data_IF_323271817224
#
_entry.id   IF_323271817224
#
_cell.length_a   1.000
_cell.length_b   1.000
_cell.length_c   1.000
_cell.angle_alpha   90.00
_cell.angle_beta   90.00
_cell.angle_gamma   90.00
#
_symmetry.space_group_name_H-M   'P 1'
#
loop_
_entity.id
_entity.type
_entity.pdbx_description
1 polymer ?
#
# COMPACT_ATOMS: atom_id res chain seq x y z
N UNK A 1 14.68 -3.35 15.55
CA UNK A 1 14.02 -4.13 16.14
C UNK A 1 12.86 -4.00 15.99
N UNK A 2 11.90 -4.74 15.49
CA UNK A 2 10.27 -4.98 14.87
C UNK A 2 9.56 -4.31 16.61
N UNK A 3 8.94 -3.69 16.08
CA UNK A 3 7.38 -3.58 17.29
C UNK A 3 6.66 -4.98 17.38
N UNK A 4 6.50 -4.93 18.71
CA UNK A 4 4.75 -6.22 19.29
C UNK A 4 4.46 -5.29 19.33
N UNK A 5 2.89 -6.07 19.11
CA UNK A 5 1.29 -5.65 19.71
C UNK A 5 1.20 -4.47 20.53
N UNK A 6 2.12 -4.80 21.44
CA UNK A 6 2.15 -3.85 22.98
C UNK A 6 2.28 -2.33 22.41
N UNK A 7 4.06 -2.85 21.70
CA UNK A 7 4.59 -1.48 21.51
C UNK A 7 3.74 -1.21 20.11
N UNK A 8 2.84 -1.46 19.49
CA UNK A 8 2.44 -0.78 18.50
C UNK A 8 1.27 -0.27 18.82
N UNK A 9 0.68 -0.81 20.04
CA UNK A 9 -0.54 -0.14 20.65
C UNK A 9 -0.06 0.97 22.01
N UNK A 10 0.96 1.26 22.03
CA UNK A 10 1.10 2.23 23.18
C UNK A 10 1.66 3.39 22.03
N UNK A 11 2.12 2.93 20.76
CA UNK A 11 2.96 3.60 19.90
C UNK A 11 1.63 4.76 19.42
N UNK A 12 0.09 4.01 18.72
CA UNK A 12 -0.94 4.77 18.30
C UNK A 12 -1.37 5.36 19.58
N UNK A 13 -1.55 4.97 20.90
CA UNK A 13 -1.96 5.84 22.17
C UNK A 13 -1.50 6.76 22.44
N UNK A 14 -0.60 6.95 21.92
CA UNK A 14 0.67 7.72 22.27
C UNK A 14 0.65 8.93 20.82
N UNK A 15 -0.33 8.92 19.74
CA UNK A 15 -0.36 9.31 18.44
C UNK A 15 1.23 9.71 17.63
N UNK A 16 2.18 8.43 17.93
CA UNK A 16 3.54 9.06 17.19
C UNK A 16 2.82 7.75 16.21
N UNK A 17 2.44 6.58 15.94
CA UNK A 17 2.15 6.24 14.90
C UNK A 17 0.61 6.95 14.21
N UNK A 18 -0.02 7.27 13.56
CA UNK A 18 -1.14 7.20 12.98
C UNK A 18 -1.60 6.58 11.68
N UNK A 19 -2.91 5.69 12.46
CA UNK A 19 -3.53 5.05 11.41
C UNK A 19 -5.05 5.49 11.20
N UNK A 20 -5.65 5.86 10.30
CA UNK A 20 -7.02 6.42 10.02
C UNK A 20 -7.85 5.89 8.93
N UNK A 21 -8.97 5.08 9.10
CA UNK A 21 -9.53 4.95 10.61
C UNK A 21 -8.68 3.40 10.95
N UNK A 22 -8.75 3.44 11.96
CA UNK A 22 -7.90 1.98 12.18
C UNK A 22 -8.87 0.87 12.24
N UNK A 23 -8.80 -0.30 11.61
CA UNK A 23 -9.67 -1.52 11.46
C UNK A 23 -9.84 -1.92 13.15
N UNK A 24 -10.93 -2.82 13.10
CA UNK A 24 -10.89 -4.18 14.42
C UNK A 24 -10.33 -4.65 14.15
N UNK A 25 -10.36 -5.33 15.61
CA UNK A 25 -8.44 -6.09 15.50
C UNK A 25 -7.69 -6.10 14.57
N UNK A 26 -7.35 -4.71 14.27
CA UNK A 26 -6.12 -4.78 13.29
C UNK A 26 -4.81 -4.85 13.77
N UNK A 27 -4.63 -4.76 15.17
CA UNK A 27 -3.09 -5.56 15.82
C UNK A 27 -2.43 -6.38 15.93
N UNK A 28 -1.53 -7.13 15.24
CA UNK A 28 -1.31 -8.64 15.06
C UNK A 28 0.11 -8.76 15.60
N UNK A 29 0.52 -9.64 16.36
CA UNK A 29 1.41 -10.03 17.02
C UNK A 29 3.01 -9.24 17.09
N UNK A 30 2.91 -8.35 15.66
CA UNK A 30 4.63 -7.95 14.85
C UNK A 30 4.15 -7.41 13.83
N UNK A 31 3.13 -6.45 14.02
CA UNK A 31 2.06 -5.66 12.58
C UNK A 31 0.65 -5.25 12.65
N UNK A 32 0.34 -4.66 12.14
CA UNK A 32 -1.11 -4.18 11.74
C UNK A 32 -1.77 -3.95 10.60
N UNK A 33 -2.59 -4.85 10.51
CA UNK A 33 -3.63 -5.37 9.42
C UNK A 33 -3.68 -4.31 8.75
N UNK A 34 -4.41 -3.82 7.09
CA UNK A 34 -4.51 -3.15 6.47
C UNK A 34 -5.59 -3.01 5.63
N UNK A 35 -6.14 -2.35 4.98
CA UNK A 35 -7.94 -2.61 4.44
C UNK A 35 -7.42 -2.27 3.22
N UNK A 36 -8.23 -2.75 1.85
CA UNK A 36 -8.38 -2.18 0.53
C UNK A 36 -9.40 -1.05 0.43
N UNK A 37 -8.47 0.22 -0.27
CA UNK A 37 -9.79 0.95 -0.75
C UNK A 37 -10.15 0.93 -1.63
N UNK A 38 -11.25 1.16 -2.45
CA UNK A 38 -12.62 1.11 -3.57
C UNK A 38 -11.69 1.91 -4.77
N UNK A 39 -11.08 2.63 -4.83
CA UNK A 39 -10.20 2.97 -5.82
C UNK A 39 -8.65 2.52 -6.72
N UNK A 40 -9.21 1.70 -8.14
CA UNK A 40 -8.02 0.81 -8.85
C UNK A 40 -7.12 2.16 -9.52
N UNK A 41 -6.65 1.75 -10.08
CA UNK A 41 -5.73 2.70 -11.31
C UNK A 41 -5.22 1.23 -12.19
N UNK A 42 -6.07 0.98 -13.91
CA UNK A 42 -5.95 0.44 -14.19
C UNK A 42 -4.62 0.43 -15.94
N UNK A 43 -3.96 0.24 -16.46
CA UNK A 43 -3.14 0.57 -17.39
C UNK A 43 -4.44 0.03 -18.91
N UNK A 44 -4.36 1.12 -19.49
CA UNK A 44 -4.68 1.10 -20.75
C UNK A 44 -4.05 0.93 -21.81
N UNK A 45 -3.49 -0.12 -22.37
CA UNK A 45 -1.97 -0.51 -22.87
C UNK A 45 -1.79 -0.14 -24.45
N UNK A 46 -2.89 0.30 -24.78
CA UNK A 46 -3.24 0.51 -26.82
C UNK A 46 -3.05 1.53 -26.79
N UNK A 47 -2.42 2.65 -26.25
CA UNK A 47 -1.89 4.40 -25.96
C UNK A 47 -0.47 4.68 -26.80
N UNK A 48 0.44 3.31 -26.43
CA UNK A 48 1.78 3.25 -26.63
C UNK A 48 2.54 2.37 -26.62
N UNK A 49 3.70 2.30 -27.68
CA UNK A 49 4.49 0.73 -27.34
C UNK A 49 5.11 0.28 -26.45
N UNK A 50 5.20 1.26 -25.43
CA UNK A 50 6.57 0.77 -24.36
C UNK A 50 5.80 1.84 -23.22
N UNK A 51 6.37 1.96 -22.68
CA UNK A 51 6.17 2.88 -20.97
C UNK A 51 7.83 3.78 -20.97
N UNK A 52 7.94 4.74 -21.57
CA UNK A 52 9.55 5.34 -21.04
C UNK A 52 9.29 5.97 -19.48
N UNK A 53 10.26 5.33 -18.51
CA UNK A 53 9.79 6.08 -17.25
C UNK A 53 10.72 6.97 -16.83
N UNK A 54 10.78 8.19 -17.53
CA UNK A 54 11.14 9.38 -17.75
C UNK A 54 9.97 10.43 -17.94
N UNK A 55 9.20 9.78 -18.37
CA UNK A 55 7.82 10.63 -19.28
C UNK A 55 6.49 10.18 -18.38
N UNK A 56 5.84 11.83 -17.92
CA UNK A 56 4.48 11.32 -17.60
C UNK A 56 3.94 9.76 -18.57
N UNK A 57 3.35 8.92 -17.56
CA UNK A 57 2.41 7.83 -17.98
C UNK A 57 0.92 7.94 -17.10
N UNK A 58 0.20 9.16 -17.29
CA UNK A 58 -0.90 9.55 -16.70
C UNK A 58 -2.08 8.97 -17.90
N UNK A 59 -1.64 9.31 -18.86
CA UNK A 59 -2.40 8.90 -20.32
C UNK A 59 -2.54 7.06 -20.30
N UNK A 60 -1.89 6.56 -19.89
CA UNK A 60 -1.65 5.08 -20.20
C UNK A 60 -2.54 4.28 -18.90
N UNK A 61 -3.39 5.14 -18.11
CA UNK A 61 -4.08 4.77 -16.65
C UNK A 61 -5.18 5.18 -16.44
N UNK A 62 -6.28 4.85 -15.77
CA UNK A 62 -7.83 5.37 -15.66
C UNK A 62 -7.60 5.21 -14.33
N UNK A 63 -8.76 5.74 -13.56
CA UNK A 63 -8.89 5.39 -12.39
C UNK A 63 -10.21 5.12 -12.56
N UNK A 64 -10.44 3.56 -11.52
CA UNK A 64 -11.95 3.24 -12.08
C UNK A 64 -11.96 2.87 -9.93
N UNK A 65 -13.62 2.71 -9.70
CA UNK A 65 -13.78 2.89 -8.63
C UNK A 65 -14.57 1.40 -8.33
N UNK A 66 -14.58 0.65 -7.18
CA UNK A 66 -15.77 -0.25 -7.45
C UNK A 66 -16.84 0.23 -6.39
N UNK A 67 -18.46 -0.44 -6.64
CA UNK A 67 -19.20 -0.40 -5.73
C UNK A 67 -18.85 -1.05 -4.30
N UNK A 68 -19.73 -0.96 -3.34
CA UNK A 68 -19.57 -1.62 -1.99
C UNK A 68 -19.80 -3.12 -2.15
N UNK A 69 -20.54 -3.54 -2.83
CA UNK A 69 -20.76 -4.94 -2.93
C UNK A 69 -20.28 -5.48 -4.33
N UNK A 70 -19.73 -5.28 -4.90
CA UNK A 70 -18.54 -5.26 -6.41
C UNK A 70 -17.10 -6.23 -6.03
N UNK A 71 -16.94 -6.82 -6.61
CA UNK A 71 -15.41 -6.99 -6.44
C UNK A 71 -14.59 -6.44 -7.16
N UNK A 72 -13.20 -6.49 -7.48
CA UNK A 72 -12.36 -5.75 -8.32
C UNK A 72 -11.72 -7.30 -9.25
N UNK A 73 -11.96 -7.96 -9.98
CA UNK A 73 -11.31 -9.04 -10.87
C UNK A 73 -10.11 -8.20 -11.35
N UNK A 74 -9.26 -9.52 -11.04
CA UNK A 74 -7.79 -9.06 -11.45
C UNK A 74 -7.82 -10.42 -12.29
N UNK A 75 -7.39 -10.69 -13.82
CA UNK A 75 -7.04 -11.59 -14.21
C UNK A 75 -5.92 -12.03 -14.00
N UNK A 76 -5.45 -13.43 -14.78
CA UNK A 76 -3.70 -13.77 -14.76
C UNK A 76 -3.10 -12.85 -15.26
N UNK A 77 -1.96 -12.48 -15.07
CA UNK A 77 -1.08 -11.87 -15.76
C UNK A 77 -0.82 -10.37 -15.66
N UNK A 78 -2.39 -9.55 -14.82
CA UNK A 78 -2.43 -8.14 -14.98
C UNK A 78 -1.74 -7.70 -14.05
N UNK A 79 -1.58 -6.66 -13.94
CA UNK A 79 -0.91 -5.59 -12.81
C UNK A 79 -1.94 -4.15 -12.41
N UNK A 80 -2.31 -3.91 -11.36
CA UNK A 80 -3.33 -2.57 -11.28
C UNK A 80 -2.76 -2.05 -10.18
N UNK A 81 -2.71 -0.80 -9.81
CA UNK A 81 -2.67 0.02 -8.86
C UNK A 81 -3.86 0.31 -7.87
N UNK A 82 -3.50 0.04 -6.55
CA UNK A 82 -4.84 0.22 -5.41
C UNK A 82 -4.09 0.96 -4.40
N UNK A 83 -4.92 1.12 -3.46
CA UNK A 83 -4.39 2.01 -2.07
C UNK A 83 -4.83 1.20 -1.07
N UNK A 84 -4.47 1.76 0.56
CA UNK A 84 -4.96 1.58 1.36
C UNK A 84 -6.42 1.92 1.78
N UNK A 85 -6.94 1.36 2.42
CA UNK A 85 -8.50 2.59 3.47
C UNK A 85 -7.63 3.66 3.94
N UNK A 86 -6.66 2.63 4.80
CA UNK A 86 -6.04 3.85 6.13
C UNK A 86 -5.14 4.88 5.55
N UNK A 87 -5.23 6.22 6.15
CA UNK A 87 -4.26 7.16 6.01
C UNK A 87 -2.93 6.91 7.14
N UNK A 88 -1.88 6.32 6.66
CA UNK A 88 -0.60 5.78 7.38
C UNK A 88 0.13 7.40 8.20
N UNK A 89 0.56 7.54 8.85
CA UNK A 89 1.67 8.21 9.63
C UNK A 89 2.37 7.87 10.21
N UNK A 90 4.21 7.85 9.82
CA UNK A 90 5.23 7.00 10.34
C UNK A 90 6.44 8.27 10.62
N UNK A 91 6.45 8.27 12.42
CA UNK A 91 7.28 9.44 12.87
C UNK A 91 8.55 9.10 12.55
N UNK A 92 9.58 10.04 13.01
CA UNK A 92 10.73 10.15 12.24
C UNK A 92 12.11 8.85 13.07
N UNK A 93 11.70 8.40 13.92
CA UNK A 93 12.25 7.54 14.35
C UNK A 93 12.34 5.79 14.27
N UNK A 94 11.16 5.99 13.33
CA UNK A 94 10.55 4.12 13.29
C UNK A 94 10.45 4.42 11.17
N UNK A 95 11.01 3.50 10.94
CA UNK A 95 10.84 2.71 9.24
C UNK A 95 9.53 1.69 9.16
N UNK A 96 8.42 1.89 8.66
CA UNK A 96 7.17 1.00 8.60
C UNK A 96 7.68 -0.17 7.25
N UNK A 97 7.29 -1.09 6.94
CA UNK A 97 7.18 -2.16 5.93
C UNK A 97 6.47 -2.16 5.69
N UNK A 98 5.28 -2.46 4.35
CA UNK A 98 4.45 -3.40 3.70
C UNK A 98 4.74 -4.51 3.26
N UNK A 99 3.79 -5.33 3.88
CA UNK A 99 3.76 -7.02 3.73
C UNK A 99 2.37 -7.35 3.23
N UNK A 100 2.35 -8.69 2.09
CA UNK A 100 1.32 -8.98 2.23
C UNK A 100 0.61 -10.51 3.14
N UNK A 101 -0.75 -10.38 3.11
CA UNK A 101 -0.90 -11.50 3.53
C UNK A 101 -0.42 -13.06 2.87
N UNK A 102 -0.47 -13.62 3.89
CA UNK A 102 0.08 -14.94 3.44
C UNK A 102 -0.81 -15.86 2.81
N UNK A 103 -2.14 -15.88 3.05
CA UNK A 103 -3.23 -16.54 2.92
C UNK A 103 -3.64 -15.67 1.52
N UNK A 104 -3.56 -14.88 0.90
CA UNK A 104 -3.53 -14.24 -0.27
C UNK A 104 -2.70 -14.75 -1.16
N UNK A 105 -1.27 -14.57 -0.90
CA UNK A 105 -0.13 -14.47 -1.41
C UNK A 105 0.04 -16.32 -1.36
N UNK A 106 -0.63 -17.27 -1.32
CA UNK A 106 -1.02 -18.34 -1.50
C UNK A 106 -2.09 -19.15 -2.83
N UNK A 107 -2.98 -18.02 -2.88
CA UNK A 107 -3.47 -17.78 -4.00
C UNK A 107 -3.42 -17.18 -5.26
N UNK A 108 -2.06 -16.56 -4.74
CA UNK A 108 -1.11 -15.94 -6.49
C UNK A 108 -1.16 -14.34 -6.20
N UNK A 109 -2.16 -13.95 -5.35
CA UNK A 109 -2.45 -12.42 -5.01
C UNK A 109 -1.28 -12.02 -4.82
N UNK A 110 -0.09 -11.02 -5.16
CA UNK A 110 0.66 -9.99 -4.89
C UNK A 110 0.17 -8.99 -4.68
N UNK A 111 0.66 -8.23 -3.47
CA UNK A 111 0.05 -6.60 -3.09
C UNK A 111 1.41 -5.42 -3.81
N UNK A 112 2.52 -6.42 -3.47
CA UNK A 112 3.45 -5.18 -3.84
C UNK A 112 4.82 -6.12 -4.38
N UNK A 113 5.44 -5.56 -5.53
CA UNK A 113 6.67 -6.44 -5.85
C UNK A 113 7.86 -6.13 -5.11
N UNK A 114 8.62 -5.03 -5.13
CA UNK A 114 10.15 -4.39 -4.74
C UNK A 114 10.10 -3.22 -3.80
N UNK A 115 9.13 -2.10 -3.87
CA UNK A 115 9.08 -1.32 -2.59
C UNK A 115 8.50 -0.96 -1.29
N UNK A 116 8.66 -2.13 -0.48
CA UNK A 116 7.83 -2.75 0.70
C UNK A 116 7.66 -1.50 2.02
N UNK A 117 8.90 -0.60 1.60
CA UNK A 117 9.85 0.04 2.95
C UNK A 117 8.80 1.47 2.58
N UNK A 118 8.02 2.14 3.63
CA UNK A 118 7.53 3.55 3.93
C UNK A 118 8.42 4.23 5.08
N UNK A 119 8.83 5.50 4.32
CA UNK A 119 10.22 6.18 5.15
C UNK A 119 9.53 6.86 6.26
N UNK A 120 10.18 6.98 7.29
CA UNK A 120 9.97 8.03 8.12
C UNK A 120 9.65 9.20 8.22
N UNK A 121 8.70 10.03 8.67
CA UNK A 121 8.02 11.37 7.81
C UNK A 121 6.96 11.28 7.19
N UNK A 122 6.71 9.70 6.37
CA UNK A 122 5.55 9.62 5.55
C UNK A 122 3.82 9.82 6.45
N UNK A 123 3.18 10.38 5.40
CA UNK A 123 1.70 10.64 5.24
C UNK A 123 1.30 10.07 4.32
N UNK A 124 0.24 9.83 4.25
CA UNK A 124 -1.18 9.39 3.48
C UNK A 124 -1.38 8.08 3.02
N UNK A 125 -2.28 7.65 2.31
CA UNK A 125 -2.67 6.02 1.77
C UNK A 125 -1.45 5.55 1.13
N UNK A 126 -1.27 4.49 1.41
CA UNK A 126 -0.36 3.71 0.61
C UNK A 126 -1.17 3.29 -0.73
N UNK A 127 -0.11 3.42 -1.52
CA UNK A 127 0.05 2.48 -2.96
C UNK A 127 0.15 0.96 -3.11
N UNK A 128 -0.62 -0.06 -3.57
CA UNK A 128 -0.73 -0.89 -3.46
C UNK A 128 -0.50 -1.70 -5.08
N UNK A 129 0.49 -2.42 -5.44
CA UNK A 129 1.00 -3.22 -6.32
C UNK A 129 0.22 -4.34 -6.89
N UNK A 130 -0.98 -4.28 -7.20
CA UNK A 130 -1.31 -5.54 -7.55
C UNK A 130 -0.90 -6.37 -8.49
N UNK A 131 -0.26 -7.83 -8.44
CA UNK A 131 -0.56 -8.69 -9.36
C UNK A 131 -0.80 -10.10 -9.44
N UNK A 132 -1.79 -11.14 -10.10
CA UNK A 132 -2.68 -11.99 -9.79
C UNK A 132 -0.94 -12.88 -10.88
N UNK A 133 -0.55 -13.61 -9.78
CA UNK A 133 0.21 -14.67 -10.74
C UNK A 133 0.06 -16.11 -10.70
N UNK A 134 -1.42 -16.16 -9.90
CA UNK A 134 -1.91 -17.60 -10.52
C UNK A 134 -2.85 -17.60 -12.14
N UNK A 135 -3.36 -19.16 -12.29
CA UNK A 135 -4.05 -19.41 -13.25
C UNK A 135 -5.37 -18.98 -13.73
N UNK A 136 -5.95 -18.56 -12.29
CA UNK A 136 -7.54 -18.04 -12.36
C UNK A 136 -7.48 -16.95 -11.90
N UNK A 137 -8.55 -16.02 -12.49
CA UNK A 137 -8.90 -14.77 -12.09
C UNK A 137 -9.28 -14.71 -10.40
N UNK A 138 -8.79 -13.62 -9.92
CA UNK A 138 -8.97 -13.51 -8.30
C UNK A 138 -9.89 -12.18 -8.07
N UNK A 139 -10.70 -12.20 -7.49
CA UNK A 139 -11.90 -11.20 -6.74
C UNK A 139 -11.20 -10.93 -5.44
N UNK A 140 -11.25 -9.37 -5.79
CA UNK A 140 -10.93 -8.57 -4.74
C UNK A 140 -11.71 -7.18 -4.12
N UNK A 141 -12.43 -7.24 -2.92
CA UNK A 141 -13.41 -6.90 -2.49
C UNK A 141 -12.98 -5.34 -2.04
N UNK A 142 -13.62 -4.00 -1.64
CA UNK A 142 -12.81 -3.17 -1.08
C UNK A 142 -13.74 -3.80 0.80
N UNK A 143 -12.43 -2.64 1.31
CA UNK A 143 -12.72 -3.01 2.80
C UNK A 143 -11.95 -4.05 3.13
N UNK A 144 -12.22 -5.02 2.38
CA UNK A 144 -11.03 -6.62 2.63
C UNK A 144 -9.64 -6.21 3.57
N UNK A 145 -9.37 -7.09 4.36
CA UNK A 145 -7.71 -7.14 5.06
C UNK A 145 -6.77 -7.67 3.96
N UNK A 146 -6.17 -6.48 3.31
CA UNK A 146 -5.08 -7.05 2.23
C UNK A 146 -3.88 -7.14 2.24
N UNK A 147 -3.16 -6.62 3.18
CA UNK A 147 -2.21 -6.53 3.46
C UNK A 147 -1.24 -6.50 5.26
N UNK A 148 -0.49 -6.24 5.92
CA UNK A 148 -0.25 -5.77 7.01
C UNK A 148 1.43 -4.74 7.01
N UNK A 149 1.23 -3.95 7.86
CA UNK A 149 2.50 -2.94 8.00
C UNK A 149 3.27 -3.33 9.29
N UNK A 150 4.40 -3.64 9.03
CA UNK A 150 5.72 -4.02 10.52
C UNK A 150 5.87 -2.67 10.63
N UNK A 151 6.32 -2.12 11.72
CA UNK A 151 7.25 -1.07 12.44
C UNK A 151 8.60 -1.37 12.56
N UNK A 152 9.88 -0.75 12.14
CA UNK A 152 11.05 -0.89 12.71
C UNK A 152 11.50 0.30 13.13
N UNK A 153 12.21 0.23 14.70
CA UNK A 153 13.16 1.44 15.22
C UNK A 153 13.78 1.55 14.61
N UNK A 154 14.92 2.77 14.15
CA UNK A 154 15.45 2.87 13.93
C UNK A 154 16.67 3.11 14.13
N UNK A 155 18.05 3.11 14.38
CA UNK A 155 19.00 3.33 15.32
C UNK A 155 19.28 5.16 16.23
N UNK A 156 18.77 5.62 14.99
CA UNK A 156 18.62 6.98 15.65
C UNK A 156 17.27 7.76 14.71
N UNK A 157 16.19 9.12 15.21
CA UNK A 157 15.82 9.63 14.65
C UNK A 157 16.51 10.25 12.94
N UNK A 158 15.75 10.73 12.28
CA UNK A 158 15.95 10.99 10.79
C UNK A 158 16.39 12.04 10.61
N UNK A 159 16.99 12.89 9.86
CA UNK A 159 18.00 14.65 9.85
C UNK A 159 17.09 14.90 9.23
N UNK A 160 16.37 14.27 8.31
CA UNK A 160 15.79 14.48 7.19
C UNK A 160 14.35 13.82 6.91
N UNK A 161 13.14 13.71 7.56
CA UNK A 161 12.20 13.25 6.97
C UNK A 161 11.60 12.73 6.10
N UNK A 162 10.61 12.53 5.09
CA UNK A 162 10.26 11.82 3.97
C UNK A 162 9.18 13.40 3.53
N UNK A 163 9.93 13.87 2.45
CA UNK A 163 9.28 15.29 1.90
C UNK A 163 8.86 14.98 0.17
N UNK A 164 9.19 13.75 -0.31
CA UNK A 164 8.65 12.65 -1.27
C UNK A 164 7.64 13.32 -2.18
N UNK A 165 7.77 13.01 -3.32
CA UNK A 165 6.23 13.44 -4.46
C UNK A 165 4.97 12.28 -3.78
N UNK A 166 5.04 11.56 -3.06
CA UNK A 166 3.77 10.76 -2.67
C UNK A 166 3.73 11.58 -0.90
N UNK A 167 4.18 12.60 -0.60
CA UNK A 167 3.64 13.08 0.37
C UNK A 167 2.19 13.24 0.61
N UNK A 168 1.35 12.90 1.43
CA UNK A 168 -0.04 13.62 1.75
C UNK A 168 -0.91 12.71 0.54
N UNK A 169 -0.32 11.99 -0.42
CA UNK A 169 -1.18 10.89 -1.37
C UNK A 169 -2.30 10.43 -0.64
N UNK A 170 -3.45 10.38 -1.58
CA UNK A 170 -5.00 10.20 -1.43
C UNK A 170 -5.21 9.29 -2.84
N UNK A 171 -5.49 7.84 -2.77
CA UNK A 171 -5.61 6.86 -3.81
C UNK A 171 -4.40 6.52 -4.45
N UNK A 172 -4.69 5.46 -5.77
CA UNK A 172 -3.66 5.11 -6.24
C UNK A 172 -2.42 5.77 -7.10
N UNK A 173 -1.47 6.37 -6.54
CA UNK A 173 -0.66 7.32 -7.18
C UNK A 173 0.56 6.16 -8.45
N UNK A 174 0.65 6.74 -9.56
CA UNK A 174 0.87 6.52 -10.70
C UNK A 174 2.63 7.03 -10.37
N UNK A 175 3.92 5.78 -10.38
CA UNK A 175 4.86 6.66 -10.62
C UNK A 175 5.79 6.84 -12.16
N UNK A 176 7.05 7.56 -11.62
CA UNK A 176 7.53 7.94 -12.87
C UNK A 176 9.18 8.03 -12.07
N UNK A 177 10.25 8.06 -13.07
CA UNK A 177 11.51 7.93 -12.66
C UNK A 177 12.29 9.08 -11.72
N UNK A 178 13.03 9.73 -10.82
CA UNK A 178 13.96 10.26 -10.59
C UNK A 178 14.30 10.95 -11.43
N UNK A 179 14.69 12.17 -12.37
CA UNK A 179 15.71 12.15 -13.47
C UNK A 179 16.23 13.85 -12.89
#
# INVERSE_FOLDING_TARGET
MILSDHSIGEALAAGRISIDPIGEDAIQPASLDIRLDRQFRVFRAHRRAYIDVRESVDDLTAVEEIADDEPFVLHPGEFVLGSTLERVGIPDDLVARLEGKSSLGRLGLLIHSTAGYIDPGFEGQITLEFSNVASLPIAIHAGMRIGQISFLQMTTPVDTPYQGKYQGQSGPKIGRAHV
#
